data_IF_327077188538
#
_entry.id   IF_327077188538
#
_cell.length_a   1.000
_cell.length_b   1.000
_cell.length_c   1.000
_cell.angle_alpha   90.00
_cell.angle_beta   90.00
_cell.angle_gamma   90.00
#
_symmetry.space_group_name_H-M   'P 1'
#
loop_
_entity.id
_entity.type
_entity.pdbx_description
1 polymer ?
#
# COMPACT_ATOMS: atom_id res chain seq x y z
N UNK A 1 -28.08 2.93 -14.85
CA UNK A 1 -27.13 3.30 -13.98
C UNK A 1 -27.77 3.74 -12.73
N UNK A 2 -28.65 5.66 -13.29
CA UNK A 2 -29.21 6.12 -11.74
C UNK A 2 -29.76 5.55 -11.20
N UNK A 3 -31.01 4.68 -11.29
CA UNK A 3 -31.95 3.62 -10.25
C UNK A 3 -30.73 3.06 -9.67
N UNK A 4 -29.68 2.62 -10.26
CA UNK A 4 -28.78 1.75 -9.34
C UNK A 4 -27.60 2.34 -8.54
N UNK A 5 -27.68 3.76 -8.59
CA UNK A 5 -26.87 4.57 -7.97
C UNK A 5 -27.62 4.74 -6.55
N UNK A 6 -29.20 5.31 -6.76
CA UNK A 6 -30.02 5.39 -5.96
C UNK A 6 -30.04 4.65 -5.01
N UNK A 7 -30.21 3.65 -5.24
CA UNK A 7 -30.32 2.21 -4.65
C UNK A 7 -29.35 1.71 -3.72
N UNK A 8 -28.02 2.00 -4.09
CA UNK A 8 -26.70 2.23 -2.98
C UNK A 8 -26.94 3.20 -2.50
N UNK A 9 -27.24 4.16 -2.79
CA UNK A 9 -27.13 5.88 -1.93
C UNK A 9 -27.48 5.40 -0.59
N UNK A 10 -29.33 4.23 -0.37
CA UNK A 10 -30.19 3.99 0.38
C UNK A 10 -29.96 2.91 1.29
N UNK A 11 -29.00 2.25 0.62
CA UNK A 11 -28.21 1.00 1.37
C UNK A 11 -26.66 0.83 1.60
N UNK A 12 -26.31 2.17 1.37
CA UNK A 12 -24.67 2.04 2.02
C UNK A 12 -24.25 0.81 2.98
N UNK A 13 -25.00 0.85 3.88
CA UNK A 13 -24.91 0.46 4.94
C UNK A 13 -24.53 -1.14 4.64
N UNK A 14 -25.66 -1.46 4.35
CA UNK A 14 -25.98 -2.83 3.22
C UNK A 14 -24.64 -3.73 2.88
N UNK A 15 -24.80 -2.95 1.88
CA UNK A 15 -22.96 -3.21 1.28
C UNK A 15 -21.63 -2.94 1.70
N UNK A 16 -21.34 -1.96 2.75
CA UNK A 16 -20.58 -2.32 3.44
C UNK A 16 -19.95 -3.23 4.40
N UNK A 17 -21.75 -3.75 5.01
CA UNK A 17 -21.65 -5.32 5.86
C UNK A 17 -20.90 -6.56 5.28
N UNK A 18 -21.89 -6.33 3.63
CA UNK A 18 -21.20 -7.14 2.79
C UNK A 18 -20.01 -7.56 2.59
N UNK A 19 -19.35 -6.65 1.94
CA UNK A 19 -17.77 -6.24 1.60
C UNK A 19 -17.07 -6.71 3.05
N UNK A 20 -17.13 -6.07 4.09
CA UNK A 20 -16.25 -6.53 5.46
C UNK A 20 -16.68 -7.78 5.75
N UNK A 21 -17.56 -8.32 6.36
CA UNK A 21 -18.03 -9.63 6.69
C UNK A 21 -17.95 -10.95 5.41
N UNK A 22 -16.80 -10.27 4.35
CA UNK A 22 -16.23 -11.25 3.35
C UNK A 22 -15.22 -12.09 4.05
N UNK A 23 -15.50 -13.38 3.88
CA UNK A 23 -14.02 -14.13 4.86
C UNK A 23 -13.03 -13.72 4.54
N UNK A 24 -12.57 -13.51 3.28
CA UNK A 24 -10.80 -13.08 2.41
C UNK A 24 -10.77 -11.50 3.20
N UNK A 25 -11.78 -10.88 3.95
CA UNK A 25 -11.66 -9.53 4.40
C UNK A 25 -11.47 -9.81 5.96
N UNK A 26 -12.21 -10.72 6.14
CA UNK A 26 -12.19 -10.98 8.04
C UNK A 26 -10.55 -11.51 8.05
N UNK A 27 -10.14 -12.45 7.00
CA UNK A 27 -9.12 -12.87 7.09
C UNK A 27 -8.05 -11.82 7.15
N UNK A 28 -7.85 -10.57 6.16
CA UNK A 28 -7.00 -9.57 5.98
C UNK A 28 -6.96 -8.55 7.26
N UNK A 29 -7.86 -8.39 7.66
CA UNK A 29 -8.63 -7.66 9.16
C UNK A 29 -7.61 -8.61 10.23
N UNK A 30 -7.50 -9.78 10.22
CA UNK A 30 -7.15 -10.14 11.59
C UNK A 30 -5.52 -10.58 11.27
N UNK A 31 -5.17 -10.56 9.93
CA UNK A 31 -3.62 -10.87 9.38
C UNK A 31 -3.17 -9.73 9.58
N UNK A 32 -3.38 -8.49 9.97
CA UNK A 32 -2.61 -7.48 9.65
C UNK A 32 -3.03 -6.49 10.68
N UNK A 33 -4.02 -6.92 11.71
CA UNK A 33 -4.32 -6.15 12.51
C UNK A 33 -4.95 -4.87 12.54
N UNK A 34 -6.03 -5.16 11.72
CA UNK A 34 -6.52 -3.46 10.70
C UNK A 34 -7.78 -3.73 11.87
N UNK A 35 -7.92 -2.24 12.68
CA UNK A 35 -8.80 -1.91 13.12
C UNK A 35 -10.11 -1.46 11.92
N UNK A 36 -11.37 -2.08 12.49
CA UNK A 36 -12.36 -3.29 12.13
C UNK A 36 -13.25 -2.04 11.99
N UNK A 37 -13.13 -0.99 13.41
CA UNK A 37 -14.14 0.50 13.21
C UNK A 37 -13.80 1.25 12.70
N UNK A 38 -12.53 1.77 12.56
CA UNK A 38 -11.70 2.59 11.64
C UNK A 38 -12.29 1.94 10.40
N UNK A 39 -12.01 1.01 9.69
CA UNK A 39 -12.11 0.83 8.59
C UNK A 39 -13.91 0.49 8.26
N UNK A 40 -14.56 0.49 8.78
CA UNK A 40 -16.05 0.31 8.41
C UNK A 40 -16.29 2.18 8.51
N UNK A 41 -16.18 2.80 9.65
CA UNK A 41 -16.67 4.20 9.68
C UNK A 41 -15.72 5.00 9.05
N UNK A 42 -14.68 4.94 8.75
CA UNK A 42 -14.34 5.96 7.97
C UNK A 42 -13.85 5.39 6.63
N UNK A 43 -12.96 4.45 6.37
CA UNK A 43 -12.47 4.04 5.23
C UNK A 43 -13.33 3.87 3.94
N UNK A 44 -14.73 2.52 4.85
CA UNK A 44 -15.35 2.07 3.36
C UNK A 44 -16.14 3.08 3.19
N UNK A 45 -16.94 3.69 3.92
CA UNK A 45 -17.99 4.90 3.57
C UNK A 45 -17.39 5.65 2.96
N UNK A 46 -16.02 6.37 2.92
CA UNK A 46 -15.39 7.39 2.31
C UNK A 46 -14.93 6.29 0.86
N UNK A 47 -15.01 5.13 0.88
CA UNK A 47 -14.84 4.81 -0.32
C UNK A 47 -15.80 4.28 -1.54
N UNK A 48 -16.63 4.09 -0.91
CA UNK A 48 -18.04 4.25 -1.36
C UNK A 48 -18.58 5.47 -1.83
N UNK A 49 -18.02 6.33 -1.36
CA UNK A 49 -18.52 7.39 -1.83
C UNK A 49 -18.15 8.22 -2.70
N UNK A 50 -16.39 7.40 -2.95
CA UNK A 50 -15.75 7.74 -4.05
C UNK A 50 -15.66 7.46 -5.30
N UNK A 51 -16.51 5.64 -5.18
CA UNK A 51 -16.90 5.28 -5.95
C UNK A 51 -18.38 5.79 -6.51
N UNK A 52 -19.02 6.41 -5.86
CA UNK A 52 -20.09 6.99 -6.63
C UNK A 52 -20.03 8.04 -7.48
N UNK A 53 -19.01 9.15 -6.48
CA UNK A 53 -18.39 10.49 -7.60
C UNK A 53 -18.48 9.87 -8.42
N UNK A 54 -17.34 8.84 -8.62
CA UNK A 54 -15.92 8.47 -9.93
C UNK A 54 -17.62 8.15 -11.24
N UNK A 55 -18.49 7.65 -10.37
CA UNK A 55 -19.53 6.91 -11.66
C UNK A 55 -20.56 8.24 -12.15
N UNK A 56 -21.02 8.98 -11.05
CA UNK A 56 -22.15 9.93 -11.48
C UNK A 56 -21.45 11.01 -12.30
N UNK A 57 -19.95 11.29 -12.09
CA UNK A 57 -19.43 12.56 -12.40
C UNK A 57 -18.01 12.33 -13.76
N UNK A 58 -18.23 11.02 -13.73
CA UNK A 58 -16.58 10.94 -14.36
C UNK A 58 -15.16 10.87 -14.24
N UNK A 59 -15.25 11.68 -12.85
CA UNK A 59 -14.11 12.23 -12.76
C UNK A 59 -12.90 11.40 -12.25
N UNK A 60 -12.09 12.10 -12.89
CA UNK A 60 -10.73 11.39 -12.42
C UNK A 60 -10.09 11.36 -10.86
N UNK A 61 -9.73 9.64 -10.94
CA UNK A 61 -9.84 8.78 -9.99
C UNK A 61 -8.62 9.46 -9.28
N UNK A 62 -7.74 10.51 -9.39
CA UNK A 62 -6.63 10.45 -8.49
C UNK A 62 -6.60 12.06 -7.98
N UNK A 63 -6.58 11.47 -6.86
CA UNK A 63 -6.38 12.58 -5.30
C UNK A 63 -7.47 12.59 -4.47
N UNK A 64 -8.67 11.80 -4.39
CA UNK A 64 -9.32 11.68 -3.23
C UNK A 64 -8.75 11.51 -1.88
N UNK A 65 -8.79 12.67 -1.04
CA UNK A 65 -8.18 12.41 0.08
C UNK A 65 -8.50 11.61 1.25
N UNK A 66 -9.70 10.83 1.20
CA UNK A 66 -10.23 9.85 1.96
C UNK A 66 -9.62 8.37 1.28
N UNK A 67 -9.41 8.27 -0.12
CA UNK A 67 -8.48 6.96 -0.58
C UNK A 67 -7.57 7.11 -0.44
N UNK A 68 -6.87 8.08 -0.16
CA UNK A 68 -5.17 8.73 -0.15
C UNK A 68 -4.98 8.30 1.53
N UNK A 69 -5.46 8.39 2.40
CA UNK A 69 -5.51 8.43 3.61
C UNK A 69 -5.80 7.12 4.15
N UNK A 70 -6.92 6.06 3.39
CA UNK A 70 -6.81 5.09 3.56
C UNK A 70 -5.56 4.00 3.35
N UNK A 71 -4.68 4.09 1.94
CA UNK A 71 -3.58 4.04 1.62
C UNK A 71 -2.72 4.03 2.11
N UNK A 72 -2.55 5.40 2.32
CA UNK A 72 -1.69 5.00 4.05
C UNK A 72 -2.17 4.69 5.49
N UNK A 73 -3.60 4.20 5.84
CA UNK A 73 -2.92 3.83 6.70
C UNK A 73 -2.56 2.11 6.59
N UNK A 74 -3.79 1.53 5.31
CA UNK A 74 -3.10 0.20 5.07
C UNK A 74 -1.77 -0.19 5.09
N UNK A 75 -0.98 0.64 4.32
CA UNK A 75 1.05 0.74 4.13
C UNK A 75 1.49 0.77 5.68
N UNK A 76 0.96 1.54 6.39
CA UNK A 76 1.54 1.64 7.66
C UNK A 76 1.26 0.28 8.93
N UNK A 77 0.17 -0.51 8.27
CA UNK A 77 -0.33 -1.73 8.63
C UNK A 77 0.75 -3.04 7.58
N UNK A 78 1.69 -2.54 7.00
CA UNK A 78 2.49 -3.06 6.22
C UNK A 78 1.38 -4.31 4.95
N UNK A 79 0.32 -3.55 4.28
CA UNK A 79 -0.33 -4.59 3.90
C UNK A 79 0.42 -4.79 1.84
N UNK A 80 0.17 -6.27 2.01
CA UNK A 80 0.46 -6.69 0.81
C UNK A 80 0.01 -6.49 0.18
N UNK A 81 0.34 -5.92 -1.78
CA UNK A 81 -0.63 -5.60 -3.07
C UNK A 81 -1.52 -6.39 -3.31
N UNK A 82 -1.67 -7.96 -3.21
CA UNK A 82 -1.93 -9.09 -3.39
C UNK A 82 -3.59 -9.14 -2.60
N UNK A 83 -3.24 -8.53 -1.13
CA UNK A 83 -4.32 -8.66 0.22
C UNK A 83 -4.83 -7.23 -0.48
N UNK A 84 -4.33 -6.10 -0.92
CA UNK A 84 -4.76 -4.88 -1.42
C UNK A 84 -6.02 -5.57 -2.26
N UNK A 85 -5.54 -5.85 -3.43
CA UNK A 85 -6.76 -6.42 -4.58
C UNK A 85 -7.35 -7.18 -3.81
N UNK A 86 -6.92 -8.19 -3.11
CA UNK A 86 -8.03 -9.20 -2.36
C UNK A 86 -9.58 -8.47 -1.90
N UNK A 87 -8.80 -7.38 -1.00
CA UNK A 87 -9.56 -6.17 -0.21
C UNK A 87 -10.86 -5.25 -1.04
N UNK A 88 -10.25 -5.02 -2.44
CA UNK A 88 -10.68 -4.61 -3.69
C UNK A 88 -11.55 -5.48 -4.28
N UNK A 89 -11.22 -6.62 -4.27
CA UNK A 89 -12.11 -7.34 -5.51
C UNK A 89 -13.09 -7.36 -4.33
N UNK A 90 -13.72 -8.05 -3.07
CA UNK A 90 -14.17 -8.16 -2.13
C UNK A 90 -15.42 -7.12 -2.45
N UNK A 91 -15.15 -5.74 -2.58
CA UNK A 91 -15.77 -4.68 -2.66
C UNK A 91 -16.40 -4.60 -3.68
N UNK A 92 -15.97 -4.68 -5.29
CA UNK A 92 -16.90 -4.94 -6.45
C UNK A 92 -17.47 -6.07 -6.08
N UNK A 93 -17.21 -7.23 -5.45
CA UNK A 93 -18.16 -8.61 -5.77
C UNK A 93 -19.63 -7.96 -4.50
N UNK A 94 -19.50 -7.34 -3.34
CA UNK A 94 -20.61 -7.09 -2.84
C UNK A 94 -21.70 -5.95 -3.19
N UNK A 95 -20.85 -5.28 -4.59
CA UNK A 95 -21.91 -4.44 -5.20
C UNK A 95 -22.47 -5.12 -6.10
N UNK A 96 -22.07 -6.19 -6.83
CA UNK A 96 -22.28 -7.50 -7.63
C UNK A 96 -23.56 -8.32 -6.57
N UNK A 97 -23.07 -8.14 -5.66
CA UNK A 97 -24.01 -9.47 -5.07
C UNK A 97 -25.56 -8.27 -4.80
N UNK A 98 -25.14 -7.12 -4.23
CA UNK A 98 -26.25 -5.67 -4.00
C UNK A 98 -27.39 -6.04 -5.37
N UNK A 99 -26.74 -5.55 -6.66
CA UNK A 99 -27.47 -5.53 -7.65
C UNK A 99 -28.49 -7.04 -7.69
N UNK A 100 -27.45 -8.15 -7.56
CA UNK A 100 -28.60 -8.91 -7.33
C UNK A 100 -29.55 -9.38 -6.74
N UNK A 101 -29.37 -8.60 -5.21
CA UNK A 101 -30.79 -8.85 -4.15
C UNK A 101 -31.41 -7.83 -4.70
N UNK A 102 -31.16 -6.54 -5.31
CA UNK A 102 -32.12 -5.58 -5.80
C UNK A 102 -33.20 -5.96 -7.21
N UNK A 103 -32.89 -6.62 -7.66
CA UNK A 103 -33.04 -7.56 -9.16
C UNK A 103 -32.57 -6.20 -10.25
N UNK A 104 -31.63 -5.98 -10.24
CA UNK A 104 -31.09 -4.12 -11.19
C UNK A 104 -29.79 -5.26 -12.17
N UNK A 105 -30.08 -6.84 -12.07
CA UNK A 105 -28.76 -7.70 -12.91
C UNK A 105 -29.19 -6.89 -14.49
N UNK A 106 -28.13 -6.20 -15.45
CA UNK A 106 -28.23 -6.86 -15.97
C UNK A 106 -26.82 -6.76 -16.75
N UNK A 107 -26.62 -7.34 -18.12
CA UNK A 107 -25.12 -7.04 -18.94
C UNK A 107 -24.16 -5.72 -18.65
N UNK A 108 -25.24 -4.69 -19.31
CA UNK A 108 -24.50 -3.43 -19.21
C UNK A 108 -24.03 -3.11 -17.85
N UNK A 109 -25.27 -3.25 -16.48
CA UNK A 109 -24.54 -2.84 -15.38
C UNK A 109 -23.53 -3.79 -14.69
N UNK A 110 -23.18 -5.00 -15.06
CA UNK A 110 -22.16 -5.52 -14.76
C UNK A 110 -20.97 -4.73 -15.51
N UNK A 111 -20.80 -4.63 -16.46
CA UNK A 111 -19.93 -3.83 -17.34
C UNK A 111 -19.28 -2.41 -16.84
N UNK A 112 -20.32 -1.96 -16.41
CA UNK A 112 -20.68 -0.60 -15.65
C UNK A 112 -19.72 -0.76 -14.29
N UNK A 113 -19.90 -1.60 -13.27
CA UNK A 113 -19.42 -2.13 -12.16
C UNK A 113 -17.51 -2.05 -12.55
N UNK A 114 -17.85 -3.34 -13.38
CA UNK A 114 -16.29 -3.92 -13.84
C UNK A 114 -15.61 -2.66 -14.20
N UNK A 115 -15.94 -2.31 -15.28
CA UNK A 115 -15.05 -1.04 -15.71
C UNK A 115 -14.62 0.65 -14.56
N UNK A 116 -15.60 0.92 -13.56
CA UNK A 116 -15.15 1.86 -12.51
C UNK A 116 -14.87 1.25 -12.04
N UNK A 117 -14.27 -0.24 -11.32
CA UNK A 117 -13.56 -0.22 -10.76
C UNK A 117 -12.08 -0.45 -11.07
N UNK A 118 -12.18 -1.06 -12.29
CA UNK A 118 -10.75 -0.62 -12.91
C UNK A 118 -9.67 0.37 -12.95
N UNK A 119 -11.07 1.34 -13.72
CA UNK A 119 -10.22 2.77 -13.16
C UNK A 119 -10.06 3.35 -11.89
N UNK A 120 -10.90 3.12 -11.09
CA UNK A 120 -10.35 3.39 -9.15
C UNK A 120 -9.41 2.41 -8.89
N UNK A 121 -9.50 1.17 -9.55
CA UNK A 121 -8.49 0.20 -8.77
C UNK A 121 -7.03 0.77 -9.17
N UNK A 122 -7.29 0.67 -10.61
CA UNK A 122 -5.60 1.71 -11.28
C UNK A 122 -4.97 2.59 -10.89
N UNK A 123 -5.85 3.38 -10.14
CA UNK A 123 -5.31 4.50 -9.87
C UNK A 123 -5.11 4.34 -8.38
N UNK A 124 -5.24 3.45 -7.54
CA UNK A 124 -5.07 2.84 -6.25
C UNK A 124 -3.82 2.71 -6.14
N UNK A 125 -3.40 1.83 -7.51
CA UNK A 125 -2.31 0.34 -7.58
C UNK A 125 -1.69 1.68 -7.73
N UNK A 126 -1.15 2.21 -8.57
CA UNK A 126 -0.11 3.56 -9.15
C UNK A 126 0.05 4.37 -7.40
N UNK A 127 -0.79 4.81 -7.22
CA UNK A 127 -0.32 5.64 -5.85
C UNK A 127 0.16 4.17 -4.86
N UNK A 128 -0.16 3.08 -4.57
CA UNK A 128 0.25 2.12 -3.72
C UNK A 128 1.45 2.11 -3.79
N UNK A 129 1.86 1.97 -5.40
CA UNK A 129 3.21 1.56 -5.81
C UNK A 129 4.28 2.64 -5.89
N UNK A 130 3.90 3.78 -6.12
CA UNK A 130 4.80 5.20 -5.88
C UNK A 130 5.19 5.64 -4.59
N UNK A 131 4.28 4.86 -3.87
CA UNK A 131 4.57 5.22 -2.44
C UNK A 131 5.93 3.92 -1.51
N UNK A 132 5.70 2.97 -2.04
CA UNK A 132 6.83 2.24 -1.99
C UNK A 132 8.32 2.28 -2.75
N UNK A 133 8.41 2.98 -4.07
CA UNK A 133 9.11 3.32 -4.66
C UNK A 133 10.01 4.38 -3.25
N UNK A 134 9.10 5.87 -3.37
CA UNK A 134 9.52 6.63 -2.31
C UNK A 134 10.06 6.51 -1.01
N UNK A 135 9.36 5.04 -0.38
CA UNK A 135 10.48 4.50 0.69
C UNK A 135 11.49 4.16 0.34
N UNK A 136 11.68 3.37 -0.58
CA UNK A 136 12.79 2.51 -0.96
C UNK A 136 14.12 3.20 -1.04
N UNK A 137 13.60 4.99 -2.46
CA UNK A 137 14.75 5.57 -2.33
C UNK A 137 15.16 6.97 -1.26
N UNK A 138 13.97 6.94 -0.49
CA UNK A 138 14.72 7.65 1.12
C UNK A 138 15.19 6.87 1.83
N UNK A 139 15.42 5.26 1.97
CA UNK A 139 16.21 4.25 2.40
C UNK A 139 17.60 4.37 2.08
N UNK A 140 17.88 4.10 0.76
CA UNK A 140 18.77 4.16 -0.16
C UNK A 140 19.53 5.56 0.23
N UNK A 141 19.17 6.77 0.06
CA UNK A 141 19.18 7.90 0.50
C UNK A 141 19.85 8.45 1.94
N UNK A 142 19.32 7.49 2.58
CA UNK A 142 19.98 7.47 4.02
C UNK A 142 20.84 6.41 4.24
N UNK A 143 20.84 5.69 3.74
CA UNK A 143 22.14 4.76 3.68
C UNK A 143 23.54 5.38 2.99
N UNK A 144 23.54 6.09 1.84
CA UNK A 144 24.26 6.89 1.28
C UNK A 144 24.74 7.64 2.05
N UNK A 145 24.08 8.52 2.92
CA UNK A 145 24.67 9.27 3.70
C UNK A 145 25.49 9.23 5.17
N UNK A 146 25.05 7.81 5.58
CA UNK A 146 25.81 7.35 6.77
C UNK A 146 26.99 6.94 5.94
N UNK A 147 26.64 5.94 5.04
CA UNK A 147 28.21 5.51 4.25
C UNK A 147 29.55 6.76 4.34
N UNK A 148 28.80 8.22 3.23
CA UNK A 148 29.53 9.05 3.40
C UNK A 148 30.09 9.72 4.76
N UNK A 149 29.70 9.93 5.92
CA UNK A 149 29.79 10.69 7.12
C UNK A 149 29.58 10.25 8.18
N UNK A 150 29.50 8.97 8.43
CA UNK A 150 29.63 7.81 9.34
C UNK A 150 31.36 7.09 9.07
N UNK A 151 31.75 7.33 9.97
CA UNK A 151 33.04 6.43 10.29
C UNK A 151 32.83 5.08 10.58
N UNK A 152 32.80 3.74 9.77
CA UNK A 152 32.24 2.98 9.95
C UNK A 152 32.80 1.67 9.86
N UNK A 153 33.91 0.87 10.76
CA UNK A 153 33.92 -0.20 10.30
C UNK A 153 33.27 -1.57 10.81
N UNK A 154 33.08 -2.89 10.21
CA UNK A 154 32.25 -3.91 10.81
C UNK A 154 33.63 -5.30 11.18
N UNK A 155 33.49 -5.76 11.94
CA UNK A 155 34.50 -6.93 11.63
C UNK A 155 34.01 -8.31 12.11
N UNK A 156 34.56 -9.34 11.67
CA UNK A 156 33.96 -10.72 11.92
C UNK A 156 34.37 -11.00 13.73
N UNK A 157 34.37 -11.98 14.06
CA UNK A 157 34.48 -12.60 15.69
C UNK A 157 36.20 -12.96 15.76
N UNK A 158 36.65 -12.82 14.32
CA UNK A 158 38.18 -13.01 14.19
C UNK A 158 39.11 -11.79 14.09
N UNK A 159 38.27 -10.45 14.52
CA UNK A 159 38.46 -9.45 14.30
C UNK A 159 39.49 -9.06 12.42
N UNK A 160 38.99 -9.74 11.79
CA UNK A 160 38.59 -9.81 10.19
C UNK A 160 38.05 -8.56 9.89
N UNK A 161 38.18 -7.53 9.11
CA UNK A 161 37.70 -6.52 8.30
C UNK A 161 36.36 -6.76 7.54
N UNK A 162 34.81 -7.10 7.56
CA UNK A 162 33.87 -7.66 6.66
C UNK A 162 33.51 -6.17 5.89
N UNK A 163 33.36 -5.18 6.31
CA UNK A 163 32.42 -3.88 5.85
C UNK A 163 33.16 -2.73 6.36
N UNK A 164 33.30 -1.57 5.64
CA UNK A 164 33.87 -0.44 5.51
C UNK A 164 33.11 0.77 5.33
N UNK A 165 33.16 2.14 5.62
CA UNK A 165 32.32 3.03 4.67
C UNK A 165 33.27 4.19 4.20
N UNK A 166 32.82 4.71 3.18
CA UNK A 166 33.54 5.51 2.62
C UNK A 166 34.08 6.26 3.39
N UNK A 167 33.89 7.09 4.14
CA UNK A 167 33.89 7.95 5.77
C UNK A 167 35.49 7.30 6.55
N UNK A 168 35.43 6.04 6.50
CA UNK A 168 36.17 4.97 7.14
C UNK A 168 37.52 5.40 6.21
N UNK A 169 37.26 4.96 4.85
CA UNK A 169 38.44 5.01 3.80
C UNK A 169 39.30 6.15 3.35
N UNK A 170 38.20 7.25 3.63
CA UNK A 170 38.82 8.30 3.50
C UNK A 170 39.42 9.08 4.76
N UNK A 171 39.55 8.65 5.91
CA UNK A 171 39.97 8.86 7.14
C UNK A 171 41.15 7.71 7.14
N UNK A 172 41.16 6.72 6.66
CA UNK A 172 42.24 6.05 7.40
C UNK A 172 43.17 5.76 6.21
N UNK A 173 42.90 6.74 5.02
CA UNK A 173 43.91 6.78 3.97
C UNK A 173 43.98 5.63 3.09
N UNK A 174 42.87 4.15 3.55
CA UNK A 174 43.13 2.85 2.44
C UNK A 174 41.79 2.92 1.93
N UNK A 175 41.90 2.15 0.54
CA UNK A 175 40.33 1.73 -0.49
C UNK A 175 40.14 0.78 0.28
N UNK A 176 38.75 0.72 0.00
CA UNK A 176 37.87 -0.63 0.57
C UNK A 176 38.90 -2.10 0.56
N UNK A 177 39.45 -2.12 -1.01
CA UNK A 177 39.81 -3.51 -1.15
C UNK A 177 40.93 -3.77 -1.00
N UNK A 178 41.67 -2.78 -0.13
CA UNK A 178 42.83 -2.91 1.20
C UNK A 178 42.72 -3.28 2.04
N UNK A 179 41.45 -2.89 2.83
CA UNK A 179 41.54 -3.05 4.09
C UNK A 179 40.05 -4.54 3.92
N UNK A 180 39.05 -4.72 2.93
CA UNK A 180 38.38 -6.27 3.24
C UNK A 180 39.32 -7.40 3.72
N UNK A 181 38.89 -8.01 4.36
CA UNK A 181 39.73 -9.37 4.79
C UNK A 181 40.88 -9.02 5.13
N UNK A 182 41.11 -8.41 5.88
CA UNK A 182 42.43 -7.78 6.49
C UNK A 182 42.17 -7.57 7.81
N UNK A 183 43.15 -7.95 8.76
CA UNK A 183 42.97 -7.72 10.45
C UNK A 183 42.98 -6.70 10.68
N UNK A 184 41.70 -6.01 11.43
CA UNK A 184 41.57 -4.52 11.95
C UNK A 184 43.05 -3.92 12.25
N UNK A 185 43.89 -4.27 12.59
CA UNK A 185 45.33 -4.47 13.37
C UNK A 185 46.11 -2.95 11.94
N UNK A 186 45.59 -3.77 11.00
CA UNK A 186 46.45 -2.97 10.00
C UNK A 186 45.98 -1.24 9.81
N UNK A 187 45.20 -0.61 10.46
CA UNK A 187 45.10 0.66 10.79
C UNK A 187 45.52 1.51 12.07
N UNK A 188 46.18 0.50 12.77
CA UNK A 188 46.84 0.73 13.67
C UNK A 188 48.24 1.76 13.82
N UNK A 189 48.46 2.60 14.10
CA UNK A 189 50.13 3.21 13.90
C UNK A 189 50.40 3.31 15.28
#
# INVERSE_FOLDING_TARGET
MDKFIEKIEKNKIAIIRTWISSPRVIKIIRTYSINEDLLVKRYSFGFLEHYLLVIKNDEKTQNCPVVMDFLKYLKKQNLRVNELFTLFSAFRESLIDFAFKMQCQSLDLFEKINFYFEKIFSSVLDIYAKSIVQVENALNKSIDIVDKYVIMSRTDIKGTIISVSSAFCKISGYEAYELLGKSHNIIRH
#
